data_IF_177017002384
#
_entry.id   IF_177017002384
#
_cell.length_a   1.000
_cell.length_b   1.000
_cell.length_c   1.000
_cell.angle_alpha   90.00
_cell.angle_beta   90.00
_cell.angle_gamma   90.00
#
_symmetry.space_group_name_H-M   'P 1'
#
loop_
_entity.id
_entity.type
_entity.pdbx_description
1 polymer ?
#
# COMPACT_ATOMS: atom_id res chain seq x y z
N UNK A 1 39.74 -18.31 0.46
CA UNK A 1 38.85 -17.44 1.05
C UNK A 1 37.47 -18.17 0.33
N UNK A 2 36.31 -18.51 1.80
CA UNK A 2 34.97 -18.59 0.90
C UNK A 2 34.05 -18.98 2.24
N UNK A 3 33.81 -18.10 2.82
CA UNK A 3 33.33 -18.33 4.32
C UNK A 3 31.49 -19.49 3.77
N UNK A 4 31.40 -20.51 3.65
CA UNK A 4 30.40 -21.08 4.21
C UNK A 4 29.79 -21.06 5.02
N UNK A 5 28.39 -19.62 5.04
CA UNK A 5 27.91 -19.91 6.25
C UNK A 5 26.56 -20.89 6.26
N UNK A 6 26.79 -22.10 7.01
CA UNK A 6 26.28 -22.80 7.37
C UNK A 6 26.07 -23.81 8.68
N UNK A 7 24.83 -22.85 9.72
CA UNK A 7 24.27 -23.01 10.57
C UNK A 7 23.44 -22.39 11.26
N UNK A 8 22.15 -22.58 10.43
CA UNK A 8 21.37 -22.23 11.86
C UNK A 8 21.08 -23.43 12.87
N UNK A 9 21.94 -23.02 14.29
CA UNK A 9 22.23 -23.68 15.09
C UNK A 9 20.33 -23.69 15.88
N UNK A 10 20.19 -25.22 15.94
CA UNK A 10 19.22 -25.68 16.90
C UNK A 10 18.77 -24.79 18.23
N UNK A 11 18.07 -24.10 18.60
CA UNK A 11 17.89 -23.46 20.09
C UNK A 11 17.59 -22.46 20.15
N UNK A 12 17.40 -21.45 18.93
CA UNK A 12 16.71 -20.29 19.95
C UNK A 12 15.33 -19.85 19.96
N UNK A 13 14.94 -20.14 21.15
CA UNK A 13 13.40 -19.94 21.37
C UNK A 13 12.86 -18.45 21.13
N UNK A 14 12.58 -18.11 19.82
CA UNK A 14 11.60 -17.11 19.54
C UNK A 14 10.78 -16.87 20.53
N UNK A 15 10.98 -15.63 21.53
CA UNK A 15 10.22 -15.45 22.11
C UNK A 15 8.50 -15.15 21.96
N UNK A 16 8.51 -15.10 20.31
CA UNK A 16 6.83 -15.69 20.04
C UNK A 16 6.55 -16.90 19.28
N UNK A 17 5.76 -17.04 19.33
CA UNK A 17 5.24 -18.29 18.14
C UNK A 17 4.37 -17.96 17.58
N UNK A 18 4.53 -18.49 16.02
CA UNK A 18 3.81 -17.73 14.81
C UNK A 18 2.47 -17.32 15.27
N UNK A 19 1.58 -17.87 16.40
CA UNK A 19 0.41 -17.91 16.78
C UNK A 19 0.57 -16.57 17.53
N UNK A 20 1.09 -15.98 18.28
CA UNK A 20 1.83 -15.29 19.15
C UNK A 20 1.41 -13.44 18.08
N UNK A 21 2.64 -14.07 17.18
CA UNK A 21 3.42 -12.99 16.24
C UNK A 21 2.04 -12.41 15.58
N UNK A 22 1.47 -13.31 14.80
CA UNK A 22 0.46 -13.21 14.06
C UNK A 22 -0.74 -12.37 14.48
N UNK A 23 -1.38 -12.50 15.95
CA UNK A 23 -2.02 -11.68 16.84
C UNK A 23 -1.21 -10.38 16.85
N UNK A 24 -0.02 -10.22 17.28
CA UNK A 24 0.60 -9.08 17.58
C UNK A 24 0.79 -8.07 16.59
N UNK A 25 0.49 -8.67 14.87
CA UNK A 25 0.60 -8.09 13.90
C UNK A 25 -0.69 -7.26 13.43
N UNK A 26 -1.69 -8.38 14.04
CA UNK A 26 -3.21 -7.90 13.29
C UNK A 26 -3.33 -7.02 14.73
N UNK A 27 -3.33 -7.13 15.88
CA UNK A 27 -3.12 -5.50 16.69
C UNK A 27 -2.79 -4.15 16.49
N UNK A 28 -1.49 -4.55 15.88
CA UNK A 28 -0.79 -3.08 15.61
C UNK A 28 -1.25 -2.61 14.18
N UNK A 29 -2.01 -3.25 13.44
CA UNK A 29 -2.51 -2.70 12.21
C UNK A 29 -3.42 -1.56 12.77
N UNK A 30 -3.91 -1.75 13.68
CA UNK A 30 -4.95 -0.10 14.66
C UNK A 30 -3.77 0.79 15.14
N UNK A 31 -2.43 0.66 15.16
CA UNK A 31 -2.14 1.58 15.45
C UNK A 31 -1.07 2.12 14.43
N UNK A 32 -1.43 1.57 12.58
CA UNK A 32 -0.59 1.91 11.82
C UNK A 32 -1.28 3.29 11.53
N UNK A 33 0.38 4.08 11.38
CA UNK A 33 0.45 5.35 11.00
C UNK A 33 0.28 5.47 9.74
N UNK A 34 -1.26 6.49 9.17
CA UNK A 34 -1.24 6.43 8.17
C UNK A 34 -0.57 7.73 7.40
N UNK A 35 -0.10 7.52 6.18
CA UNK A 35 0.75 8.52 5.64
C UNK A 35 -0.30 9.42 4.89
N UNK A 36 0.72 11.02 5.04
CA UNK A 36 -0.63 11.58 4.43
C UNK A 36 -0.93 11.66 2.77
N UNK A 37 -0.62 10.70 2.11
CA UNK A 37 -0.51 10.04 1.05
C UNK A 37 -1.76 9.51 0.79
N UNK A 38 -2.23 8.06 2.03
CA UNK A 38 -2.63 7.69 1.80
C UNK A 38 -4.06 8.27 2.34
N UNK A 39 -4.40 9.13 3.19
CA UNK A 39 -5.49 10.30 3.82
C UNK A 39 -5.47 10.70 2.63
N UNK A 40 -4.51 11.36 1.64
CA UNK A 40 -5.19 12.67 0.60
C UNK A 40 -6.03 11.46 -0.51
N UNK A 41 -5.41 10.05 -0.78
CA UNK A 41 -6.18 8.83 -1.13
C UNK A 41 -7.35 8.44 -1.17
N UNK A 42 -8.00 8.23 0.37
CA UNK A 42 -9.35 7.95 0.83
C UNK A 42 -9.62 9.14 1.13
N UNK A 43 -9.50 10.09 1.10
CA UNK A 43 -10.51 11.49 0.95
C UNK A 43 -11.57 11.77 -0.36
N UNK A 44 -10.68 10.90 -1.38
CA UNK A 44 -11.14 11.25 -2.69
C UNK A 44 -11.56 10.06 -3.57
N UNK A 45 -10.89 8.83 -3.12
CA UNK A 45 -10.93 7.29 -3.17
C UNK A 45 -11.48 6.21 -2.23
N UNK A 46 -12.38 5.31 -2.65
CA UNK A 46 -12.33 4.45 -1.66
C UNK A 46 -11.65 2.95 -2.65
N UNK A 47 -10.69 1.94 -1.85
CA UNK A 47 -9.99 0.98 -2.53
C UNK A 47 -11.54 -0.23 -2.37
N UNK A 48 -11.98 -1.05 -3.76
CA UNK A 48 -12.68 -1.94 -3.77
C UNK A 48 -12.51 -2.33 -4.61
N UNK A 49 -13.34 -4.36 -4.32
CA UNK A 49 -12.43 -5.06 -4.82
C UNK A 49 -13.93 -5.48 -6.22
N UNK A 50 -14.86 -4.52 -6.17
CA UNK A 50 -15.94 -4.99 -6.61
C UNK A 50 -15.96 -3.89 -8.35
N UNK A 51 -15.67 -5.12 -9.09
CA UNK A 51 -15.40 -4.55 -10.51
C UNK A 51 -16.57 -3.61 -11.35
N UNK A 52 -17.93 -3.93 -10.63
CA UNK A 52 -19.08 -3.04 -11.63
C UNK A 52 -19.09 -1.93 -11.03
N UNK A 53 -18.67 -1.13 -9.68
CA UNK A 53 -19.00 0.39 -9.30
C UNK A 53 -17.66 1.35 -8.95
N UNK A 54 -16.35 0.13 -9.66
CA UNK A 54 -15.53 0.85 -9.83
C UNK A 54 -14.39 1.27 -10.81
N UNK A 55 -13.83 2.00 -11.43
CA UNK A 55 -13.09 2.38 -12.17
C UNK A 55 -11.35 1.87 -11.88
N UNK A 56 -10.76 1.25 -12.91
CA UNK A 56 -9.26 1.20 -13.45
C UNK A 56 -8.51 1.91 -13.34
N UNK A 57 -7.97 2.72 -13.12
CA UNK A 57 -7.56 3.75 -13.03
C UNK A 57 -5.95 3.62 -12.86
N UNK A 58 -5.02 4.73 -13.57
CA UNK A 58 -3.53 4.69 -13.69
C UNK A 58 -2.86 5.17 -12.26
N UNK A 59 -1.86 5.44 -11.80
CA UNK A 59 -1.00 5.88 -10.73
C UNK A 59 -1.41 7.01 -10.99
N UNK A 60 -1.28 7.88 -12.30
CA UNK A 60 -1.01 8.71 -12.56
C UNK A 60 -1.72 9.91 -12.78
N UNK A 61 -3.04 9.05 -13.43
CA UNK A 61 -4.21 9.46 -13.57
C UNK A 61 -5.08 10.12 -11.67
N UNK A 62 -4.61 8.89 -10.95
CA UNK A 62 -4.85 9.26 -9.43
C UNK A 62 -4.08 10.58 -8.67
N UNK A 63 -2.85 10.34 -9.23
CA UNK A 63 -2.03 11.25 -9.20
C UNK A 63 -2.70 13.21 -9.46
N UNK A 64 -2.85 13.09 -10.85
CA UNK A 64 -3.29 14.53 -11.58
C UNK A 64 -4.77 14.82 -10.88
N UNK A 65 -5.93 13.63 -10.54
CA UNK A 65 -7.25 14.31 -9.68
C UNK A 65 -6.95 14.90 -8.12
N UNK A 66 -5.67 13.87 -7.32
CA UNK A 66 -5.40 14.70 -6.08
C UNK A 66 -4.70 16.14 -6.12
N UNK A 67 -4.12 16.45 -7.27
CA UNK A 67 -3.15 17.62 -7.82
C UNK A 67 -4.63 18.40 -7.60
N UNK A 68 -5.22 18.26 -8.25
CA UNK A 68 -6.40 19.11 -8.28
C UNK A 68 -7.21 19.09 -7.65
N UNK A 69 -7.39 18.26 -6.28
CA UNK A 69 -8.12 18.83 -5.67
C UNK A 69 -7.91 19.66 -4.15
N UNK A 70 -6.66 19.07 -4.10
CA UNK A 70 -5.33 19.32 -2.65
C UNK A 70 -4.31 20.57 -3.37
N UNK A 71 -4.11 20.75 -4.49
CA UNK A 71 -2.69 21.75 -5.16
C UNK A 71 -2.00 21.49 -4.87
N UNK A 72 -1.11 23.10 -4.23
CA UNK A 72 -0.07 22.96 -3.38
C UNK A 72 -0.11 22.25 -1.92
N UNK A 73 -1.32 22.01 -1.39
CA UNK A 73 -1.20 21.41 0.08
C UNK A 73 -1.05 19.96 -0.06
N UNK A 74 -0.74 19.58 -1.77
CA UNK A 74 -0.81 17.75 -1.86
C UNK A 74 0.96 17.97 -1.60
N UNK A 75 1.54 17.37 -0.62
CA UNK A 75 2.53 16.83 0.18
C UNK A 75 3.24 15.80 -0.58
N UNK A 76 2.67 15.16 -1.77
CA UNK A 76 3.43 14.06 -2.57
C UNK A 76 3.85 14.75 -4.17
N UNK A 77 4.95 15.23 -3.52
CA UNK A 77 5.81 16.21 -4.95
C UNK A 77 5.77 14.65 -6.00
N UNK A 78 5.91 13.40 -5.77
CA UNK A 78 6.75 12.50 -6.10
C UNK A 78 5.24 11.51 -6.76
N UNK A 79 5.34 11.10 -8.05
CA UNK A 79 4.39 9.89 -8.68
C UNK A 79 5.09 8.56 -8.07
N UNK A 80 6.62 8.58 -7.91
CA UNK A 80 7.11 7.53 -7.59
C UNK A 80 6.50 6.95 -6.19
N UNK A 81 6.46 8.03 -5.10
CA UNK A 81 6.04 8.13 -3.92
C UNK A 81 4.78 7.27 -3.95
N UNK A 82 3.95 8.48 -4.90
CA UNK A 82 2.62 7.77 -4.33
C UNK A 82 2.33 6.25 -5.03
N UNK A 83 3.16 5.68 -6.12
CA UNK A 83 2.58 4.38 -6.66
C UNK A 83 3.18 3.39 -5.72
N UNK A 84 3.86 3.50 -4.61
CA UNK A 84 4.58 2.70 -3.44
C UNK A 84 3.59 2.54 -2.72
N UNK A 85 2.99 3.70 -2.40
CA UNK A 85 1.77 3.84 -1.17
C UNK A 85 0.27 2.91 -1.64
N UNK A 86 0.03 3.64 -3.07
CA UNK A 86 -1.16 2.81 -3.82
C UNK A 86 -0.70 1.04 -3.37
N UNK A 87 0.55 1.08 -3.73
CA UNK A 87 0.61 -0.35 -3.69
C UNK A 87 0.32 -0.91 -2.33
N UNK A 88 0.82 -0.13 -1.09
CA UNK A 88 0.49 -0.79 0.25
C UNK A 88 -1.01 -0.45 0.78
N UNK A 89 -2.13 0.11 -0.21
CA UNK A 89 -3.40 0.07 0.28
C UNK A 89 -3.64 -0.81 1.11
N UNK A 90 -4.52 -1.30 1.93
CA UNK A 90 -4.76 -2.93 2.31
C UNK A 90 -6.49 -2.83 1.39
N UNK A 91 -6.67 -3.64 0.34
CA UNK A 91 -7.98 -3.75 -0.43
C UNK A 91 -7.75 -3.26 -1.49
N UNK A 92 -6.85 -2.74 -1.84
CA UNK A 92 -6.92 -2.15 -3.69
C UNK A 92 -6.04 -2.89 -4.86
N UNK A 93 -7.26 -3.22 -5.64
CA UNK A 93 -6.52 -4.20 -6.57
C UNK A 93 -5.88 -3.95 -7.47
N UNK A 94 -4.85 -4.29 -7.79
CA UNK A 94 -3.96 -3.68 -8.95
C UNK A 94 -3.94 -4.73 -10.10
N UNK A 95 -3.91 -4.07 -11.54
CA UNK A 95 -3.90 -4.75 -12.60
C UNK A 95 -2.70 -4.15 -13.33
N UNK A 96 -1.73 -5.26 -14.34
CA UNK A 96 -0.31 -4.77 -14.57
C UNK A 96 -0.81 -4.71 -16.79
N UNK A 97 -1.21 -3.71 -17.15
CA UNK A 97 -1.41 -3.38 -18.80
C UNK A 97 -0.19 -3.29 -19.32
N UNK A 98 -0.12 -2.99 -20.53
CA UNK A 98 0.85 -2.56 -21.58
C UNK A 98 1.57 -1.22 -21.25
N UNK A 99 0.69 -0.53 -20.81
CA UNK A 99 1.14 1.39 -20.60
C UNK A 99 1.85 1.36 -19.21
N UNK A 100 0.93 0.23 -17.94
CA UNK A 100 1.68 0.82 -16.80
C UNK A 100 1.34 -0.25 -15.82
N UNK A 101 0.49 0.55 -14.46
CA UNK A 101 -0.43 -0.88 -13.22
C UNK A 101 -1.41 0.69 -13.38
N UNK A 102 -2.60 -0.31 -13.36
CA UNK A 102 -3.87 0.70 -13.32
C UNK A 102 -4.46 0.10 -11.69
N UNK A 103 -5.04 0.49 -10.84
CA UNK A 103 -5.56 0.40 -9.84
C UNK A 103 -7.68 0.32 -9.66
N UNK A 104 -7.52 0.10 -8.81
CA UNK A 104 -9.08 -0.55 -8.76
C UNK A 104 -10.15 0.68 -7.93
N UNK A 105 -10.22 1.68 -8.01
CA UNK A 105 -10.65 2.64 -7.37
C UNK A 105 -12.60 3.09 -7.56
N UNK A 106 -12.92 3.28 -6.54
CA UNK A 106 -14.57 4.38 -6.74
C UNK A 106 -13.99 5.68 -6.16
N UNK A 107 -14.68 6.60 -6.67
CA UNK A 107 -14.54 7.90 -6.75
C UNK A 107 -15.74 8.18 -6.35
N UNK A 108 -15.09 9.01 -4.50
CA UNK A 108 -16.34 9.80 -3.64
C UNK A 108 -16.80 10.62 -4.46
#
# INVERSE_FOLDING_TARGET
MRRRCSRWSRGEKSYFNAQKTANILQYNRQFEQISPIKQCFLEVFEPTNDPEKSEYMMAAAIFYILKQKFGSSLQVSNLQRLGRELQNIEGLESKKTRFGTEYLVVRK
#
